data_IF_100396129896
#
_entry.id   IF_100396129896
#
_cell.length_a   1.000
_cell.length_b   1.000
_cell.length_c   1.000
_cell.angle_alpha   90.00
_cell.angle_beta   90.00
_cell.angle_gamma   90.00
#
_symmetry.space_group_name_H-M   'P 1'
#
loop_
_entity.id
_entity.type
_entity.pdbx_description
1 polymer ?
#
# COMPACT_ATOMS: atom_id res chain seq x y z
N UNK A 1 40.67 -41.13 10.44
CA UNK A 1 40.25 -40.50 9.51
C UNK A 1 38.74 -40.26 9.30
N UNK A 2 37.88 -39.28 9.81
CA UNK A 2 36.63 -39.46 9.84
C UNK A 2 36.49 -38.02 9.57
N UNK A 3 35.61 -38.02 7.88
CA UNK A 3 34.86 -37.24 7.53
C UNK A 3 33.54 -37.54 7.43
N UNK A 4 33.10 -37.18 8.90
CA UNK A 4 31.41 -37.01 8.98
C UNK A 4 31.26 -35.62 8.64
N UNK A 5 30.96 -35.72 7.36
CA UNK A 5 30.49 -34.06 6.67
C UNK A 5 29.11 -34.57 7.32
N UNK A 6 28.62 -33.79 8.63
CA UNK A 6 27.66 -33.26 9.25
C UNK A 6 26.31 -32.81 7.84
N UNK A 7 25.93 -33.44 6.82
CA UNK A 7 25.08 -32.95 6.27
C UNK A 7 23.96 -32.43 7.11
N UNK A 8 23.76 -30.77 7.45
CA UNK A 8 22.65 -30.69 8.38
C UNK A 8 21.71 -30.47 7.09
N UNK A 9 20.54 -31.11 6.98
CA UNK A 9 19.77 -31.32 6.29
C UNK A 9 18.37 -30.36 6.65
N UNK A 10 18.78 -29.49 6.22
CA UNK A 10 17.72 -28.14 6.42
C UNK A 10 16.61 -28.73 6.47
N UNK A 11 15.24 -28.71 7.56
CA UNK A 11 13.93 -28.69 7.37
C UNK A 11 13.32 -28.32 6.53
N UNK A 12 12.73 -28.38 4.90
CA UNK A 12 12.28 -27.41 4.64
C UNK A 12 10.66 -26.93 4.88
N UNK A 13 10.42 -26.28 5.40
CA UNK A 13 9.83 -25.39 6.18
C UNK A 13 8.77 -24.20 5.19
N UNK A 14 7.75 -24.59 4.97
CA UNK A 14 6.66 -23.83 3.89
C UNK A 14 5.16 -23.49 4.67
N UNK A 15 5.04 -22.73 4.27
CA UNK A 15 3.98 -21.44 4.57
C UNK A 15 2.36 -21.71 3.74
N UNK A 16 1.31 -22.12 4.02
CA UNK A 16 0.10 -21.63 3.37
C UNK A 16 -0.73 -20.42 3.87
N UNK A 17 -0.49 -19.30 2.84
CA UNK A 17 0.06 -19.04 1.76
C UNK A 17 1.18 -18.38 2.33
N UNK A 18 2.32 -18.47 1.60
CA UNK A 18 3.58 -18.24 1.45
C UNK A 18 3.84 -17.15 2.54
N UNK A 19 5.11 -17.28 3.18
CA UNK A 19 5.18 -16.44 4.55
C UNK A 19 5.22 -14.57 4.07
N UNK A 20 5.82 -14.38 3.23
CA UNK A 20 5.87 -13.05 2.68
C UNK A 20 4.51 -12.56 2.63
N UNK A 21 3.72 -13.60 1.62
CA UNK A 21 2.26 -12.89 1.82
C UNK A 21 1.29 -13.24 3.31
N UNK A 22 1.91 -13.54 4.15
CA UNK A 22 1.23 -13.55 5.54
C UNK A 22 1.69 -12.06 6.17
N UNK A 23 3.05 -11.96 5.81
CA UNK A 23 3.55 -10.68 6.70
C UNK A 23 2.91 -9.57 5.60
N UNK A 24 2.68 -9.38 4.56
CA UNK A 24 1.87 -8.14 4.06
C UNK A 24 0.49 -7.89 4.40
N UNK A 25 -0.27 -9.45 4.45
CA UNK A 25 -1.41 -9.18 4.85
C UNK A 25 -1.96 -8.46 6.23
N UNK A 26 -0.83 -9.00 7.15
CA UNK A 26 -0.93 -8.33 8.15
C UNK A 26 -0.64 -7.02 8.47
N UNK A 27 0.44 -6.20 7.65
CA UNK A 27 0.88 -4.66 7.40
C UNK A 27 -0.50 -4.38 6.77
N UNK A 28 -1.04 -4.99 6.15
CA UNK A 28 -2.18 -4.35 5.27
C UNK A 28 -3.78 -4.26 6.54
N UNK A 29 -3.54 -5.50 7.62
CA UNK A 29 -4.61 -5.33 8.40
C UNK A 29 -4.46 -4.40 9.50
N UNK A 30 -3.31 -4.30 9.91
CA UNK A 30 -3.02 -3.25 10.92
C UNK A 30 -2.83 -1.55 10.30
N UNK A 31 -2.96 -1.24 9.06
CA UNK A 31 -3.10 -0.07 8.11
C UNK A 31 -4.73 0.01 7.86
N UNK A 32 -5.46 -1.16 7.82
CA UNK A 32 -6.61 -0.54 7.82
C UNK A 32 -7.52 -0.41 9.50
N UNK A 33 -7.15 -0.82 10.48
CA UNK A 33 -7.08 -0.93 11.67
C UNK A 33 -6.88 0.44 12.23
N UNK A 34 -5.54 0.72 11.75
CA UNK A 34 -5.42 2.01 12.35
C UNK A 34 -5.59 3.50 10.97
N UNK A 35 -6.52 3.24 10.14
CA UNK A 35 -6.82 3.90 9.25
C UNK A 35 -5.65 4.94 8.99
N UNK A 36 -4.69 4.31 8.33
CA UNK A 36 -3.54 4.75 7.71
C UNK A 36 -3.98 5.35 6.18
N UNK A 37 -3.09 7.16 6.16
CA UNK A 37 -3.48 7.75 5.34
C UNK A 37 -1.98 8.05 4.63
N UNK A 38 -1.20 7.84 5.53
CA UNK A 38 0.38 8.42 5.01
C UNK A 38 1.25 7.39 5.19
N UNK A 39 1.91 6.73 4.38
CA UNK A 39 2.91 5.29 4.49
C UNK A 39 4.42 5.82 3.91
N UNK A 40 5.43 5.38 4.58
CA UNK A 40 6.60 4.96 4.16
C UNK A 40 7.11 3.56 4.10
N UNK A 41 7.57 3.30 3.45
CA UNK A 41 7.88 1.60 3.46
C UNK A 41 9.49 1.69 3.05
N UNK A 42 9.90 1.00 4.22
CA UNK A 42 11.63 0.93 4.21
C UNK A 42 12.05 -0.30 3.68
N UNK A 43 12.98 0.16 3.06
CA UNK A 43 13.20 -1.64 2.06
C UNK A 43 12.26 -2.06 1.00
N UNK A 44 11.74 -0.79 0.22
CA UNK A 44 10.35 -1.63 -0.29
C UNK A 44 10.68 -2.49 -1.87
N UNK A 45 12.28 -2.87 -1.83
CA UNK A 45 12.40 -3.55 -3.13
C UNK A 45 11.40 -3.05 -4.21
N UNK A 46 11.14 -4.32 -4.98
CA UNK A 46 10.62 -4.31 -6.47
C UNK A 46 9.38 -3.16 -6.32
N UNK A 47 8.78 -2.60 -4.75
CA UNK A 47 7.16 -2.07 -4.76
C UNK A 47 6.38 -2.85 -4.82
N UNK A 48 6.30 -4.11 -4.08
CA UNK A 48 5.23 -5.11 -4.07
C UNK A 48 3.89 -4.53 -3.07
N UNK A 49 4.39 -3.94 -1.99
CA UNK A 49 3.34 -3.09 -1.02
C UNK A 49 2.71 -2.11 -1.49
N UNK A 50 3.75 -1.50 -2.22
CA UNK A 50 3.39 -0.10 -3.03
C UNK A 50 2.33 -0.42 -3.96
N UNK A 51 2.81 -0.86 -4.57
CA UNK A 51 1.68 -1.84 -5.56
C UNK A 51 0.37 -2.18 -5.05
N UNK A 52 0.41 -2.81 -4.15
CA UNK A 52 -0.60 -3.29 -3.34
C UNK A 52 -1.56 -2.05 -2.92
N UNK A 53 -1.08 -0.86 -2.27
CA UNK A 53 -1.86 0.26 -1.91
C UNK A 53 -2.00 1.16 -2.66
N UNK A 54 -1.80 0.64 -4.36
CA UNK A 54 -2.09 2.00 -5.78
C UNK A 54 -3.31 1.19 -6.04
N UNK A 55 -4.11 -0.31 -4.79
CA UNK A 55 -5.23 -0.50 -5.59
C UNK A 55 -6.59 0.65 -5.00
N UNK A 56 -7.15 1.15 -5.50
CA UNK A 56 -8.24 1.81 -4.81
C UNK A 56 -9.33 1.46 -4.03
N UNK A 57 -9.57 2.13 -3.09
CA UNK A 57 -10.97 1.37 -2.61
C UNK A 57 -12.13 0.81 -2.78
N UNK A 58 -12.72 -0.17 -2.78
CA UNK A 58 -13.83 -0.54 -3.48
C UNK A 58 -15.11 1.34 -3.33
N UNK A 59 -14.84 1.88 -2.30
CA UNK A 59 -15.90 3.12 -2.40
C UNK A 59 -15.31 4.27 -1.82
N UNK A 60 -15.67 5.23 -2.17
CA UNK A 60 -14.99 6.39 -1.89
C UNK A 60 -14.59 7.08 -0.26
N UNK A 61 -14.15 7.15 0.47
CA UNK A 61 -14.41 7.51 1.65
C UNK A 61 -15.79 8.13 2.14
N UNK A 62 -16.01 8.35 3.63
CA UNK A 62 -17.28 8.60 3.53
C UNK A 62 -17.08 10.30 3.71
N UNK A 63 -17.96 11.19 3.32
CA UNK A 63 -18.17 12.54 2.83
C UNK A 63 -17.74 13.58 4.59
N UNK A 64 -17.38 14.50 4.38
CA UNK A 64 -17.06 14.89 5.82
C UNK A 64 -18.44 15.38 6.28
N UNK A 65 -18.11 15.79 7.13
CA UNK A 65 -19.93 15.51 8.29
C UNK A 65 -20.43 17.08 7.92
N UNK A 66 -19.45 18.36 7.47
CA UNK A 66 -19.56 19.23 6.86
C UNK A 66 -20.48 19.38 5.29
N UNK A 67 -20.16 18.25 4.89
CA UNK A 67 -21.01 18.28 3.31
C UNK A 67 -22.05 17.17 3.45
N UNK A 68 -22.66 16.59 4.94
CA UNK A 68 -23.56 16.44 4.92
C UNK A 68 -25.05 17.17 4.86
N UNK A 69 -25.78 16.28 4.83
CA UNK A 69 -27.48 17.17 5.35
C UNK A 69 -27.43 17.36 6.75
N UNK A 70 -28.06 18.31 7.22
CA UNK A 70 -28.42 18.33 8.52
C UNK A 70 -28.95 17.59 9.25
N UNK A 71 -29.50 16.79 8.98
CA UNK A 71 -30.90 15.69 9.08
C UNK A 71 -29.95 14.32 9.00
N UNK A 72 -28.81 13.89 8.55
CA UNK A 72 -28.00 12.73 8.50
C UNK A 72 -26.88 12.63 9.38
N UNK A 73 -26.34 14.50 9.44
CA UNK A 73 -25.05 14.42 10.45
C UNK A 73 -25.80 14.22 11.81
N UNK A 74 -27.27 14.87 12.02
CA UNK A 74 -27.60 14.42 13.26
C UNK A 74 -28.33 12.95 13.68
N UNK A 75 -27.97 12.11 12.55
CA UNK A 75 -28.66 10.87 12.77
C UNK A 75 -26.68 9.71 13.31
N UNK A 76 -27.12 9.80 14.84
CA UNK A 76 -26.13 8.54 14.85
C UNK A 76 -25.82 7.26 14.04
N UNK A 77 -27.09 6.45 13.94
CA UNK A 77 -27.47 5.15 12.99
C UNK A 77 -26.71 5.33 11.98
N UNK A 78 -27.24 6.16 10.97
CA UNK A 78 -26.58 6.29 9.73
C UNK A 78 -25.25 6.58 9.38
N UNK A 79 -24.50 7.60 10.71
CA UNK A 79 -22.80 7.81 10.48
C UNK A 79 -22.20 6.48 10.74
N UNK A 80 -23.05 5.62 12.05
CA UNK A 80 -21.93 4.32 12.65
C UNK A 80 -22.42 3.14 11.08
N UNK A 81 -22.83 3.67 10.65
CA UNK A 81 -23.50 2.12 9.27
C UNK A 81 -22.49 2.36 7.82
N UNK A 82 -22.00 3.95 8.16
CA UNK A 82 -21.00 4.21 6.93
C UNK A 82 -19.61 4.21 7.34
N UNK A 83 -19.49 4.58 8.77
CA UNK A 83 -17.95 3.85 9.45
C UNK A 83 -17.51 2.72 9.13
N UNK A 84 -18.61 1.65 9.71
CA UNK A 84 -18.45 0.01 9.67
C UNK A 84 -18.54 -0.33 8.33
N UNK A 85 -19.33 0.35 7.34
CA UNK A 85 -19.02 0.03 6.20
C UNK A 85 -17.11 -0.05 5.57
N UNK A 86 -16.80 1.33 6.15
CA UNK A 86 -15.26 1.72 5.90
C UNK A 86 -14.30 1.14 6.61
N UNK A 87 -14.29 0.59 7.49
CA UNK A 87 -13.67 0.03 8.55
C UNK A 87 -12.38 -0.86 7.88
N UNK A 88 -12.82 -1.66 6.92
CA UNK A 88 -11.80 -2.67 6.40
C UNK A 88 -11.09 -2.03 4.95
N UNK A 89 -11.37 -0.85 4.57
CA UNK A 89 -11.15 0.00 3.46
C UNK A 89 -9.77 0.98 3.66
N UNK A 90 -8.74 0.88 2.98
CA UNK A 90 -7.72 1.69 2.56
C UNK A 90 -7.93 2.79 2.00
N UNK A 91 -8.00 4.17 2.62
CA UNK A 91 -7.46 5.08 1.75
C UNK A 91 -6.42 6.24 1.86
N UNK A 92 -5.60 5.29 1.27
CA UNK A 92 -4.50 5.82 1.19
C UNK A 92 -3.63 7.11 0.74
N UNK A 93 -3.61 8.30 0.83
CA UNK A 93 -3.34 9.81 0.48
C UNK A 93 -1.82 9.99 -0.52
N UNK A 94 -1.48 9.64 0.06
CA UNK A 94 0.42 9.77 0.33
C UNK A 94 1.27 8.12 0.89
N UNK A 95 1.73 7.53 0.00
CA UNK A 95 2.51 6.27 -0.26
C UNK A 95 4.62 6.55 -0.62
N UNK A 96 5.36 5.99 0.13
CA UNK A 96 6.78 6.21 -0.21
C UNK A 96 7.66 5.33 -0.31
N UNK A 97 8.16 4.99 -0.88
CA UNK A 97 9.37 3.75 -1.07
C UNK A 97 10.49 4.29 -0.92
N UNK A 98 11.06 3.57 -0.08
CA UNK A 98 12.54 3.99 0.17
C UNK A 98 13.60 2.82 0.09
N UNK A 99 14.70 2.61 -0.88
CA UNK A 99 15.54 1.78 -0.77
C UNK A 99 16.79 1.83 -1.45
N UNK A 100 17.95 1.21 -1.23
CA UNK A 100 19.62 1.40 -1.70
C UNK A 100 19.38 1.00 -3.12
N UNK A 101 19.12 -0.02 -2.96
CA UNK A 101 18.71 -0.58 -4.60
C UNK A 101 18.20 -0.39 -5.87
N UNK A 102 18.81 0.46 -6.54
CA UNK A 102 18.24 1.64 -7.96
C UNK A 102 17.72 0.50 -8.61
N UNK A 103 18.36 -0.55 -9.23
CA UNK A 103 17.46 -1.60 -9.85
C UNK A 103 15.79 -2.04 -9.72
N UNK A 104 15.58 -2.15 -8.20
CA UNK A 104 14.61 -2.17 -7.47
C UNK A 104 13.72 -1.17 -7.77
N UNK A 105 14.41 0.03 -6.96
CA UNK A 105 13.68 1.18 -7.35
C UNK A 105 13.17 1.69 -8.68
N UNK A 106 13.50 1.09 -9.76
CA UNK A 106 13.14 1.58 -11.03
C UNK A 106 12.05 0.77 -11.20
N UNK A 107 12.18 -0.75 -10.70
CA UNK A 107 10.98 -1.33 -11.27
C UNK A 107 9.42 -1.04 -10.09
N UNK A 108 9.88 -0.47 -8.86
CA UNK A 108 8.90 -0.01 -7.97
C UNK A 108 8.08 1.47 -8.62
N UNK A 109 8.99 2.06 -9.47
CA UNK A 109 8.28 3.56 -9.97
C UNK A 109 7.72 2.94 -11.32
N UNK A 110 8.08 1.70 -11.83
CA UNK A 110 7.08 1.53 -13.13
C UNK A 110 5.92 0.58 -12.93
N UNK A 111 6.03 -0.05 -11.61
CA UNK A 111 4.55 -0.56 -11.43
C UNK A 111 3.33 0.04 -10.60
N UNK A 112 4.23 1.51 -9.99
CA UNK A 112 2.97 1.88 -8.94
C UNK A 112 2.71 3.23 -9.94
N UNK A 113 3.22 3.50 -11.58
CA UNK A 113 2.87 4.62 -12.42
C UNK A 113 1.35 4.43 -12.35
N UNK A 114 0.83 5.78 -12.76
CA UNK A 114 -0.53 5.73 -13.73
C UNK A 114 -0.89 5.04 -14.78
N UNK A 115 -1.64 4.44 -15.27
CA UNK A 115 -2.13 3.83 -16.62
C UNK A 115 -1.85 5.62 -17.04
N UNK A 116 -1.36 5.26 -18.45
CA UNK A 116 -1.06 6.26 -19.67
C UNK A 116 -2.57 6.48 -20.10
N UNK A 117 -3.22 7.68 -20.25
CA UNK A 117 -4.35 7.59 -20.46
C UNK A 117 -3.91 7.73 -22.19
N UNK A 118 -4.94 6.31 -22.36
CA UNK A 118 -4.80 6.01 -24.31
C UNK A 118 -5.05 7.21 -25.18
N UNK A 119 -4.24 7.54 -26.19
CA UNK A 119 -4.22 8.63 -27.06
C UNK A 119 -5.78 8.89 -28.00
N UNK A 120 -6.43 9.56 -27.58
CA UNK A 120 -7.82 9.91 -28.22
C UNK A 120 -8.43 8.91 -29.59
N UNK A 121 -9.04 8.32 -29.71
CA UNK A 121 -10.04 8.02 -30.90
C UNK A 121 -10.78 6.62 -31.02
N UNK A 122 -10.26 5.79 -30.25
CA UNK A 122 -10.95 4.30 -30.57
C UNK A 122 -11.75 4.50 -29.10
N UNK A 123 -13.14 4.51 -29.21
CA UNK A 123 -14.10 4.89 -28.30
C UNK A 123 -14.31 3.03 -27.43
N UNK A 124 -13.29 2.30 -26.87
CA UNK A 124 -13.47 0.96 -26.26
C UNK A 124 -12.76 1.76 -24.82
N UNK A 125 -12.89 2.59 -24.12
CA UNK A 125 -12.81 2.41 -23.08
C UNK A 125 -13.70 1.12 -22.59
N UNK A 126 -12.37 0.50 -22.46
CA UNK A 126 -12.94 -0.95 -21.47
C UNK A 126 -12.87 -0.33 -20.30
N UNK A 127 -13.88 -0.26 -19.42
CA UNK A 127 -14.00 -0.29 -18.17
C UNK A 127 -13.11 -1.62 -17.63
N UNK A 128 -12.27 -2.41 -18.08
CA UNK A 128 -11.82 -3.11 -17.35
C UNK A 128 -9.70 -3.11 -17.29
N UNK A 129 -9.60 -2.08 -18.05
CA UNK A 129 -8.18 -1.55 -18.58
C UNK A 129 -7.60 -0.99 -17.49
N UNK A 130 -7.63 -0.84 -16.28
CA UNK A 130 -7.14 -0.22 -15.01
C UNK A 130 -7.90 0.19 -14.16
N UNK A 131 -8.07 -0.28 -13.16
CA UNK A 131 -9.12 0.10 -11.66
C UNK A 131 -9.23 2.35 -12.03
N UNK A 132 -9.58 2.39 -12.87
CA UNK A 132 -9.98 4.01 -12.33
C UNK A 132 -10.01 4.51 -10.48
N UNK A 133 -8.67 5.13 -9.78
CA UNK A 133 -8.63 5.93 -8.33
C UNK A 133 -9.65 7.23 -8.69
N UNK A 134 -10.30 7.00 -7.57
CA UNK A 134 -11.66 8.14 -7.75
C UNK A 134 -10.95 9.28 -6.67
N UNK A 135 -9.81 8.71 -5.73
CA UNK A 135 -9.20 9.19 -4.78
C UNK A 135 -7.59 9.71 -5.15
N UNK A 136 -7.00 10.85 -5.18
CA UNK A 136 -5.38 11.40 -5.28
C UNK A 136 -4.77 10.51 -4.30
N UNK A 137 -3.87 9.70 -5.57
CA UNK A 137 -2.62 9.38 -4.26
C UNK A 137 -1.15 10.08 -4.99
N UNK A 138 -0.95 9.79 -4.05
CA UNK A 138 0.69 10.50 -4.05
C UNK A 138 1.80 9.62 -3.96
N UNK A 139 2.37 8.66 -5.16
CA UNK A 139 3.69 7.83 -4.72
C UNK A 139 4.90 8.42 -5.36
N UNK A 140 5.52 8.69 -3.90
CA UNK A 140 7.42 8.56 -4.49
C UNK A 140 7.94 8.02 -3.84
N UNK A 141 8.95 7.71 -4.72
CA UNK A 141 9.82 6.47 -4.87
C UNK A 141 11.65 6.95 -4.30
N UNK A 142 12.18 6.85 -3.68
CA UNK A 142 13.58 7.07 -2.90
C UNK A 142 14.41 6.42 -3.04
N UNK A 143 15.87 6.61 -3.74
CA UNK A 143 17.02 5.91 -3.57
C UNK A 143 17.46 6.90 -2.64
N UNK A 144 18.17 5.96 -1.70
CA UNK A 144 18.57 6.68 -0.73
C UNK A 144 18.85 5.59 0.91
N UNK A 145 19.46 6.08 1.90
CA UNK A 145 20.26 4.79 2.93
C UNK A 145 19.19 5.37 4.05
N UNK A 146 19.14 4.76 5.30
CA UNK A 146 18.06 5.18 6.23
C UNK A 146 18.93 5.61 7.50
N UNK A 147 20.09 5.35 7.07
CA UNK A 147 21.49 6.18 7.76
C UNK A 147 21.18 7.49 7.70
N UNK A 148 20.86 8.11 6.54
CA UNK A 148 20.63 9.72 6.12
C UNK A 148 19.04 10.48 6.69
N UNK A 149 19.20 11.16 7.67
CA UNK A 149 17.50 11.79 7.67
C UNK A 149 17.88 12.39 6.42
N UNK A 150 16.42 12.21 6.18
CA UNK A 150 15.22 13.09 5.26
C UNK A 150 14.33 13.82 5.67
N UNK A 151 14.30 15.21 5.97
CA UNK A 151 12.85 16.01 6.32
C UNK A 151 11.45 15.31 5.50
N UNK A 152 11.29 14.53 4.07
CA UNK A 152 10.17 14.58 3.66
C UNK A 152 9.67 13.20 4.38
N UNK A 153 10.16 12.88 5.16
CA UNK A 153 9.32 11.16 5.83
C UNK A 153 9.25 11.87 7.41
N UNK A 154 8.86 13.31 7.81
CA UNK A 154 9.01 13.55 9.03
C UNK A 154 7.80 13.67 9.13
N UNK A 155 6.57 13.16 10.10
CA UNK A 155 5.78 13.09 10.29
C UNK A 155 4.77 12.02 9.69
N UNK A 156 5.41 11.24 9.18
CA UNK A 156 4.74 10.21 8.28
C UNK A 156 4.08 9.35 9.73
N UNK A 157 2.28 8.65 9.09
CA UNK A 157 1.97 8.66 10.00
C UNK A 157 2.36 6.89 10.60
N UNK A 158 3.10 5.85 9.18
CA UNK A 158 2.88 4.68 8.87
C UNK A 158 4.07 4.40 8.28
N UNK A 159 5.21 3.66 9.39
CA UNK A 159 6.74 3.36 8.54
C UNK A 159 6.41 1.58 8.49
N UNK A 160 6.88 0.87 7.83
CA UNK A 160 6.76 -0.20 7.54
C UNK A 160 7.84 -0.68 6.71
N UNK A 161 8.47 -1.58 7.70
CA UNK A 161 9.66 -2.03 7.79
C UNK A 161 10.21 -3.71 7.89
N UNK A 162 9.65 -4.60 6.87
CA UNK A 162 9.23 -6.15 6.77
C UNK A 162 10.59 -7.07 6.45
N UNK A 163 11.38 -6.83 5.81
CA UNK A 163 12.60 -7.51 5.65
C UNK A 163 13.34 -6.61 4.67
N UNK A 164 14.41 -5.40 5.83
CA UNK A 164 15.24 -4.44 5.35
C UNK A 164 16.82 -5.06 5.44
#
# INVERSE_FOLDING_TARGET
MFDDANLVQELPVTFHPALYLQRRGWVLDVMRRENITEVLDIGCGEGELLSCLCNPARWLAPPPPDALPPDLAASPEATSALDELHQDLLHPRRIAGLDVCRTDIECAARITKPPTPEPDGNNVVLWHSAPARWEPLQVEIWEGSLADVNPAFVGVECAVATEV
#
